data_IF_115301325668
#
_entry.id   IF_115301325668
#
_cell.length_a   1.000
_cell.length_b   1.000
_cell.length_c   1.000
_cell.angle_alpha   90.00
_cell.angle_beta   90.00
_cell.angle_gamma   90.00
#
_symmetry.space_group_name_H-M   'P 1'
#
loop_
_entity.id
_entity.type
_entity.pdbx_description
1 polymer ?
#
# COMPACT_ATOMS: atom_id res chain seq x y z
N UNK A 1 56.11 26.76 4.45
CA UNK A 1 55.24 26.44 5.13
C UNK A 1 54.13 25.78 4.73
N UNK A 2 54.02 24.44 4.41
CA UNK A 2 52.97 23.22 4.02
C UNK A 2 51.96 23.02 4.93
N UNK A 3 50.69 23.85 4.94
CA UNK A 3 49.52 23.29 5.50
C UNK A 3 49.34 22.11 4.58
N UNK A 4 49.21 20.79 5.52
CA UNK A 4 48.49 19.70 4.85
C UNK A 4 46.76 19.61 4.57
N UNK A 5 46.52 19.77 3.38
CA UNK A 5 45.42 19.58 3.11
C UNK A 5 44.92 17.82 3.01
N UNK A 6 44.58 17.35 4.66
CA UNK A 6 44.85 15.57 4.69
C UNK A 6 43.69 16.02 5.82
N UNK A 7 42.33 14.70 5.06
CA UNK A 7 41.30 13.85 5.99
C UNK A 7 39.79 14.94 5.71
N UNK A 8 39.31 15.00 4.89
CA UNK A 8 37.95 14.66 4.12
C UNK A 8 37.71 13.55 3.36
N UNK A 9 38.13 12.35 3.72
CA UNK A 9 37.66 11.04 3.07
C UNK A 9 36.79 10.48 4.20
N UNK A 10 35.23 10.77 4.79
CA UNK A 10 34.12 9.89 4.67
C UNK A 10 33.28 10.89 3.89
N UNK A 11 33.14 9.84 2.43
CA UNK A 11 31.81 10.24 1.81
C UNK A 11 30.84 9.50 2.57
N UNK A 12 30.18 10.54 3.68
CA UNK A 12 28.67 10.71 3.85
C UNK A 12 27.80 11.28 2.70
N UNK A 13 27.95 9.61 1.84
CA UNK A 13 26.54 9.75 1.15
C UNK A 13 25.03 10.24 1.95
N UNK A 14 24.72 10.06 1.56
CA UNK A 14 23.28 10.63 2.57
C UNK A 14 22.46 9.40 2.26
N UNK A 15 22.77 8.20 2.06
CA UNK A 15 22.40 7.04 2.59
C UNK A 15 22.89 5.91 3.42
N UNK A 16 22.37 5.42 4.32
CA UNK A 16 22.08 5.21 5.34
C UNK A 16 21.53 3.79 5.32
N UNK A 17 22.49 2.46 5.81
CA UNK A 17 21.78 1.14 6.11
C UNK A 17 20.29 1.28 7.30
N UNK A 18 20.74 1.84 7.77
CA UNK A 18 19.78 1.83 9.37
C UNK A 18 18.78 2.62 8.70
N UNK A 19 18.26 3.61 7.69
CA UNK A 19 17.23 4.48 7.62
C UNK A 19 16.37 3.62 6.23
N UNK A 20 17.07 2.93 5.21
CA UNK A 20 16.75 2.11 4.54
C UNK A 20 16.50 0.70 4.98
N UNK A 21 16.37 0.35 5.97
CA UNK A 21 15.85 -0.74 6.73
C UNK A 21 14.65 -0.23 7.92
N UNK A 22 14.88 0.89 8.98
CA UNK A 22 13.19 1.24 9.06
C UNK A 22 12.15 1.84 8.12
N UNK A 23 12.63 1.84 7.18
CA UNK A 23 11.93 2.39 5.55
C UNK A 23 10.83 1.20 5.36
N UNK A 24 11.89 0.00 5.10
CA UNK A 24 11.43 -1.51 4.70
C UNK A 24 10.61 -1.96 6.18
N UNK A 25 11.23 -1.76 7.31
CA UNK A 25 10.34 -2.15 8.47
C UNK A 25 8.72 -1.73 8.10
N UNK A 26 8.62 0.02 8.06
CA UNK A 26 7.15 0.11 7.83
C UNK A 26 6.69 -0.32 7.08
N UNK A 27 7.11 -0.47 5.18
CA UNK A 27 6.43 -1.49 4.77
C UNK A 27 6.25 -2.70 5.01
N UNK A 28 6.73 -3.56 5.82
CA UNK A 28 6.69 -5.31 6.25
C UNK A 28 5.00 -4.81 7.27
N UNK A 29 5.40 -3.62 8.68
CA UNK A 29 4.01 -3.31 9.16
C UNK A 29 2.53 -2.84 8.44
N UNK A 30 3.14 -2.13 7.29
CA UNK A 30 1.46 -1.86 6.87
C UNK A 30 1.36 -3.14 6.03
N UNK A 31 2.07 -3.96 5.46
CA UNK A 31 1.39 -5.03 4.85
C UNK A 31 0.82 -6.30 5.96
N UNK A 32 1.61 -6.13 7.07
CA UNK A 32 1.69 -7.41 7.62
C UNK A 32 0.49 -7.89 8.68
N UNK A 33 0.18 -6.41 9.34
CA UNK A 33 -0.82 -5.65 10.05
C UNK A 33 -2.08 -5.96 9.77
N UNK A 34 -3.51 -6.26 10.60
CA UNK A 34 -4.93 -6.45 10.27
C UNK A 34 -5.18 -5.23 10.00
N UNK A 35 -4.75 -3.67 9.95
CA UNK A 35 -5.19 -2.65 9.97
C UNK A 35 -5.35 -2.22 8.59
N UNK A 36 -5.97 -1.80 7.68
CA UNK A 36 -6.44 -1.02 6.32
C UNK A 36 -5.45 0.13 5.91
N UNK A 37 -4.31 0.40 5.47
CA UNK A 37 -4.08 1.51 4.96
C UNK A 37 -4.71 1.97 3.70
N UNK A 38 -4.82 3.37 3.98
CA UNK A 38 -5.68 4.40 2.80
C UNK A 38 -4.48 5.66 2.65
N UNK A 39 -3.97 5.43 1.52
CA UNK A 39 -3.41 6.29 0.95
C UNK A 39 -4.06 7.49 0.59
N UNK A 40 -3.64 8.98 0.79
CA UNK A 40 -4.31 10.19 0.00
C UNK A 40 -3.15 10.76 -0.70
N UNK A 41 -3.01 10.91 -1.93
CA UNK A 41 -1.72 11.35 -2.99
C UNK A 41 -1.80 13.36 -3.78
N UNK A 42 -2.08 13.96 -3.25
CA UNK A 42 -2.34 14.94 -2.99
C UNK A 42 -1.50 16.01 -3.96
N UNK A 43 -0.45 15.53 -4.63
CA UNK A 43 0.61 15.96 -5.32
C UNK A 43 1.43 14.79 -6.14
N UNK A 44 2.80 15.31 -6.24
CA UNK A 44 3.98 14.55 -6.92
C UNK A 44 4.36 13.60 -5.90
N UNK A 45 4.31 11.88 -6.41
CA UNK A 45 4.40 11.05 -5.66
C UNK A 45 5.71 10.82 -6.16
N UNK A 46 7.02 10.72 -5.35
CA UNK A 46 8.36 10.38 -6.36
C UNK A 46 9.26 9.08 -5.53
N UNK A 47 9.75 8.24 -6.37
CA UNK A 47 10.75 7.28 -5.83
C UNK A 47 10.09 6.37 -4.40
N UNK A 48 10.46 6.59 -3.08
CA UNK A 48 9.99 5.86 -1.88
C UNK A 48 9.03 6.05 -1.74
N UNK A 49 8.27 7.60 -1.84
CA UNK A 49 7.08 7.89 -1.78
C UNK A 49 5.79 7.14 -2.28
N UNK A 50 6.23 6.88 -3.78
CA UNK A 50 5.23 6.59 -4.51
C UNK A 50 5.32 4.96 -3.81
N UNK A 51 6.16 4.25 -3.67
CA UNK A 51 6.29 3.09 -3.29
C UNK A 51 5.34 2.09 -2.08
N UNK A 52 5.76 3.46 -0.94
CA UNK A 52 4.97 3.68 0.06
C UNK A 52 3.42 3.77 0.20
N UNK A 53 2.91 4.48 -0.87
CA UNK A 53 1.53 4.75 -1.77
C UNK A 53 1.01 3.57 -1.56
N UNK A 54 1.69 2.47 -2.50
CA UNK A 54 1.94 1.43 -3.54
C UNK A 54 1.83 0.07 -2.04
N UNK A 55 2.26 0.33 -1.00
CA UNK A 55 2.22 -0.50 -0.14
C UNK A 55 0.68 -0.54 0.27
N UNK A 56 0.44 0.72 0.58
CA UNK A 56 -1.30 1.09 1.18
C UNK A 56 -2.09 0.09 0.71
N UNK A 57 -2.94 -0.64 1.22
CA UNK A 57 -4.62 -1.65 0.59
C UNK A 57 -5.27 -0.35 -0.24
N UNK A 58 -5.46 0.16 0.00
CA UNK A 58 -6.19 1.73 -1.25
C UNK A 58 -5.63 3.00 -1.53
N UNK A 59 -5.46 3.29 -2.59
CA UNK A 59 -4.62 4.75 -2.51
C UNK A 59 -5.80 5.70 -3.70
N UNK A 60 -5.72 6.58 -2.76
CA UNK A 60 -6.69 7.56 -3.56
C UNK A 60 -5.50 8.60 -4.06
N UNK A 61 -6.07 9.42 -5.30
CA UNK A 61 -5.27 10.30 -5.82
C UNK A 61 -5.82 11.40 -6.23
N UNK A 62 -5.62 12.49 -6.04
CA UNK A 62 -5.54 14.31 -6.67
C UNK A 62 -5.57 13.96 -8.28
N UNK A 63 -6.80 14.59 -8.95
CA UNK A 63 -6.04 14.69 -10.37
C UNK A 63 -5.01 14.88 -10.52
N UNK A 64 -4.53 15.86 -10.19
CA UNK A 64 -3.33 16.58 -10.13
C UNK A 64 -1.82 15.91 -9.64
N UNK A 65 -2.15 15.00 -8.56
CA UNK A 65 -1.02 13.85 -8.61
C UNK A 65 -0.15 13.63 -9.91
N UNK A 66 0.75 12.90 -9.70
CA UNK A 66 1.60 12.35 -10.50
C UNK A 66 2.40 11.41 -9.85
N UNK A 67 3.16 10.46 -10.47
CA UNK A 67 3.25 9.32 -10.14
C UNK A 67 4.98 9.35 -10.35
N UNK A 68 6.06 9.21 -9.65
CA UNK A 68 7.22 8.45 -10.85
C UNK A 68 8.31 7.70 -9.84
N UNK A 69 9.03 6.91 -10.20
CA UNK A 69 10.09 6.26 -10.06
C UNK A 69 11.36 6.99 -10.48
N UNK A 70 12.00 7.84 -10.07
CA UNK A 70 12.74 8.81 -10.64
C UNK A 70 14.29 7.91 -9.98
N UNK A 71 14.39 6.99 -9.60
CA UNK A 71 15.61 6.24 -8.70
C UNK A 71 16.52 6.12 -9.59
N UNK A 72 16.16 5.47 -11.13
CA UNK A 72 17.21 5.30 -12.11
C UNK A 72 17.92 6.91 -12.83
N UNK A 73 17.29 7.74 -12.13
CA UNK A 73 17.56 9.25 -13.04
C UNK A 73 18.59 9.63 -11.93
N UNK A 74 19.00 9.18 -11.02
CA UNK A 74 20.51 9.61 -9.86
C UNK A 74 21.08 7.94 -9.61
N UNK A 75 20.80 7.11 -10.47
CA UNK A 75 22.05 6.10 -10.49
C UNK A 75 21.49 5.18 -9.15
N UNK A 76 20.13 4.84 -9.15
CA UNK A 76 19.70 4.02 -7.69
C UNK A 76 18.54 3.33 -8.22
N UNK A 77 18.43 2.30 -7.41
CA UNK A 77 17.14 1.11 -7.86
C UNK A 77 16.17 1.62 -7.09
N UNK A 78 14.97 1.01 -7.34
CA UNK A 78 13.74 1.18 -6.55
C UNK A 78 14.17 0.24 -5.18
N UNK A 79 13.48 0.93 -4.34
CA UNK A 79 13.23 0.85 -2.76
C UNK A 79 12.00 0.22 -2.23
N UNK A 80 11.72 0.26 -0.79
CA UNK A 80 10.27 0.05 -0.36
C UNK A 80 9.51 -0.52 -1.12
N UNK A 81 10.02 -1.70 -1.67
CA UNK A 81 9.06 -2.42 -2.27
C UNK A 81 8.40 -2.26 -3.43
N UNK A 82 8.81 -1.15 -4.26
CA UNK A 82 8.69 -0.76 -5.45
C UNK A 82 8.93 -1.89 -6.61
N UNK A 83 9.84 -2.54 -6.59
CA UNK A 83 9.93 -3.85 -7.60
C UNK A 83 9.18 -4.95 -7.46
N UNK A 84 8.28 -4.91 -5.93
CA UNK A 84 7.67 -5.88 -5.53
C UNK A 84 6.22 -5.41 -5.79
N UNK A 85 5.63 -4.20 -5.58
CA UNK A 85 3.99 -3.97 -5.85
C UNK A 85 3.74 -3.44 -6.99
N UNK A 86 4.65 -2.78 -7.73
CA UNK A 86 4.52 -2.13 -9.21
C UNK A 86 4.00 -3.38 -9.91
N UNK A 87 4.98 -3.69 -10.44
CA UNK A 87 4.61 -5.22 -11.40
C UNK A 87 3.50 -6.03 -11.53
N UNK A 88 3.10 -6.38 -9.82
CA UNK A 88 2.01 -6.86 -9.54
C UNK A 88 0.75 -6.30 -9.69
N UNK A 89 0.96 -5.30 -9.43
CA UNK A 89 -0.23 -4.09 -9.85
C UNK A 89 -0.90 -3.83 -11.38
N UNK A 90 0.33 -3.63 -12.34
CA UNK A 90 0.43 -3.41 -13.61
C UNK A 90 1.06 -3.80 -14.85
N UNK A 91 1.36 -5.38 -14.37
CA UNK A 91 2.52 -5.76 -14.89
C UNK A 91 3.30 -5.71 -15.32
N UNK A 92 4.68 -6.66 -15.63
CA UNK A 92 6.05 -6.53 -16.27
C UNK A 92 6.30 -5.90 -17.02
N UNK A 93 5.74 -5.83 -18.19
CA UNK A 93 6.14 -4.65 -18.81
C UNK A 93 6.05 -3.43 -18.84
N UNK A 94 4.56 -2.67 -18.18
CA UNK A 94 4.82 -1.05 -17.73
C UNK A 94 4.99 -0.68 -16.81
N UNK A 95 5.20 -1.73 -15.54
CA UNK A 95 6.47 -1.58 -14.78
C UNK A 95 7.91 -1.79 -14.83
N UNK A 96 8.43 -2.12 -15.94
CA UNK A 96 9.57 -2.05 -16.37
C UNK A 96 9.83 -0.76 -16.88
N UNK A 97 9.37 -0.31 -17.87
CA UNK A 97 9.15 1.04 -18.35
C UNK A 97 9.09 2.26 -17.42
N UNK A 98 8.28 2.23 -16.38
CA UNK A 98 8.17 3.11 -15.78
C UNK A 98 9.61 3.02 -14.37
N UNK A 99 9.81 1.91 -14.12
CA UNK A 99 11.14 1.64 -13.05
C UNK A 99 12.42 2.22 -13.70
N UNK A 100 12.44 2.03 -15.13
CA UNK A 100 13.82 1.97 -16.26
C UNK A 100 14.14 3.08 -16.84
N UNK A 101 13.25 4.15 -17.04
CA UNK A 101 12.86 5.39 -17.53
C UNK A 101 13.12 6.51 -16.18
N UNK A 102 12.11 5.94 -14.98
CA UNK A 102 12.16 6.86 -14.09
C UNK A 102 11.01 8.11 -14.75
N UNK A 103 10.37 7.71 -15.43
CA UNK A 103 9.42 8.82 -15.63
C UNK A 103 8.03 9.14 -15.51
N UNK A 104 7.14 10.17 -15.13
CA UNK A 104 6.37 10.56 -14.11
C UNK A 104 5.27 10.07 -15.50
N UNK A 105 3.89 9.48 -14.27
CA UNK A 105 2.99 9.09 -15.19
C UNK A 105 1.06 9.88 -14.48
N UNK A 106 0.59 10.19 -14.66
CA UNK A 106 -0.73 11.04 -14.20
C UNK A 106 -1.33 9.96 -13.42
N UNK A 107 -2.06 10.67 -12.05
CA UNK A 107 -3.04 10.03 -11.65
C UNK A 107 -4.08 8.93 -12.46
N UNK A 108 -4.63 9.79 -13.45
CA UNK A 108 -5.30 9.27 -14.33
C UNK A 108 -5.14 7.97 -15.11
N UNK A 109 -3.70 7.87 -15.60
CA UNK A 109 -3.07 6.68 -15.97
C UNK A 109 -2.44 5.55 -15.10
N UNK A 110 -2.79 6.06 -13.68
CA UNK A 110 -2.73 5.17 -12.85
C UNK A 110 -3.43 4.14 -12.50
N UNK A 111 -4.61 5.20 -12.37
CA UNK A 111 -6.24 4.67 -12.12
C UNK A 111 -6.57 3.64 -13.38
N UNK A 112 -5.89 4.29 -15.14
CA UNK A 112 -6.57 3.34 -15.69
C UNK A 112 -5.51 1.63 -15.72
N UNK A 113 -4.96 2.01 -15.83
CA UNK A 113 -3.67 0.86 -15.59
C UNK A 113 -3.82 -0.29 -14.25
N UNK A 114 -4.81 0.29 -13.39
CA UNK A 114 -5.12 -0.51 -11.89
C UNK A 114 -3.63 -0.35 -11.17
N UNK A 115 -3.19 0.33 -11.41
CA UNK A 115 -1.96 1.10 -10.43
C UNK A 115 -2.10 1.61 -9.01
N UNK A 116 -3.96 2.51 -9.03
CA UNK A 116 -4.70 3.11 -7.79
C UNK A 116 -5.70 3.00 -7.97
N UNK A 117 -6.41 2.51 -6.63
CA UNK A 117 -7.81 2.41 -6.74
C UNK A 117 -9.05 3.89 -7.73
N UNK A 118 -8.65 5.15 -7.07
CA UNK A 118 -9.53 6.21 -7.15
C UNK A 118 -8.80 7.20 -7.15
N UNK A 119 -9.20 8.51 -8.22
CA UNK A 119 -8.92 9.67 -8.67
C UNK A 119 -10.07 10.34 -8.07
N UNK A 120 -9.49 11.78 -7.73
CA UNK A 120 -10.71 12.54 -7.04
C UNK A 120 -10.50 14.08 -7.29
N UNK A 121 -11.18 15.00 -7.20
CA UNK A 121 -10.74 16.10 -7.55
C UNK A 121 -10.39 16.53 -6.36
N UNK A 122 -8.96 17.68 -6.31
CA UNK A 122 -8.14 17.99 -5.33
C UNK A 122 -8.44 18.33 -4.08
N UNK A 123 -9.86 19.38 -4.08
CA UNK A 123 -10.34 19.63 -2.54
C UNK A 123 -11.30 18.49 -2.28
N UNK A 124 -11.46 17.51 -2.63
CA UNK A 124 -12.16 16.28 -2.41
C UNK A 124 -11.49 15.45 -1.89
N UNK A 125 -9.95 15.55 -2.06
CA UNK A 125 -9.16 14.10 -1.51
C UNK A 125 -9.44 13.86 -0.50
N UNK A 126 -9.06 14.54 0.53
CA UNK A 126 -9.24 13.99 2.17
C UNK A 126 -10.34 13.99 2.46
N UNK A 127 -11.69 14.75 1.87
CA UNK A 127 -12.81 14.32 2.41
C UNK A 127 -13.20 13.08 2.07
N UNK A 128 -12.55 12.42 1.10
CA UNK A 128 -13.40 10.85 0.36
C UNK A 128 -12.62 9.73 1.08
N UNK A 129 -11.49 10.03 0.92
CA UNK A 129 -10.36 9.18 1.61
C UNK A 129 -10.26 8.77 3.43
N UNK A 130 -10.80 10.26 3.73
CA UNK A 130 -11.48 10.03 5.60
C UNK A 130 -12.82 8.96 5.38
N UNK A 131 -13.92 9.58 4.56
CA UNK A 131 -14.89 8.83 4.64
C UNK A 131 -14.55 7.47 3.92
N UNK A 132 -13.72 7.03 2.97
CA UNK A 132 -13.84 5.68 2.91
C UNK A 132 -13.19 5.11 4.28
N UNK A 133 -12.25 5.80 4.35
CA UNK A 133 -11.46 5.22 5.92
C UNK A 133 -12.66 4.62 7.06
N UNK A 134 -13.14 5.86 7.25
CA UNK A 134 -14.32 5.66 8.03
C UNK A 134 -15.02 4.76 7.83
N UNK A 135 -15.87 4.58 6.54
CA UNK A 135 -16.35 3.13 6.53
C UNK A 135 -15.60 2.18 6.69
N UNK A 136 -14.82 1.79 5.92
CA UNK A 136 -13.63 0.63 6.81
C UNK A 136 -13.83 0.26 8.14
N UNK A 137 -13.49 1.33 9.08
CA UNK A 137 -13.97 1.30 10.31
C UNK A 137 -14.95 0.93 10.82
N UNK A 138 -16.37 1.10 9.92
CA UNK A 138 -17.85 0.26 10.72
C UNK A 138 -17.96 -0.75 10.06
N UNK A 139 -16.93 -1.70 9.26
CA UNK A 139 -17.07 -2.74 8.91
C UNK A 139 -16.58 -4.02 9.72
N UNK A 140 -16.58 -5.36 9.76
CA UNK A 140 -15.89 -6.02 10.66
C UNK A 140 -14.57 -6.29 10.48
N UNK A 141 -13.73 -5.16 11.72
CA UNK A 141 -12.16 -4.94 11.20
C UNK A 141 -11.34 -6.71 11.62
N UNK A 142 -12.51 -7.20 12.17
CA UNK A 142 -11.35 -8.74 12.09
C UNK A 142 -11.81 -9.48 10.59
N UNK A 143 -12.64 -9.38 10.02
CA UNK A 143 -13.00 -9.91 8.90
C UNK A 143 -11.76 -9.17 8.01
N UNK A 144 -11.57 -7.58 8.04
CA UNK A 144 -10.40 -7.22 7.17
C UNK A 144 -9.60 -7.47 7.10
N UNK A 145 -9.50 -7.65 8.56
CA UNK A 145 -7.58 -7.68 9.08
C UNK A 145 -7.34 -9.79 8.13
N UNK A 146 -8.55 -10.22 8.11
CA UNK A 146 -8.48 -11.89 7.65
C UNK A 146 -8.68 -11.68 6.23
N UNK A 147 -9.16 -10.82 5.45
CA UNK A 147 -9.23 -10.64 3.94
C UNK A 147 -7.53 -10.23 3.39
N UNK A 148 -6.93 -8.79 4.11
CA UNK A 148 -5.84 -8.72 3.79
C UNK A 148 -4.48 -9.66 4.03
N UNK A 149 -4.87 -10.75 4.90
CA UNK A 149 -3.96 -11.52 5.46
C UNK A 149 -3.90 -12.85 4.12
N UNK A 150 -5.35 -13.44 3.69
CA UNK A 150 -5.47 -14.07 2.50
C UNK A 150 -4.44 -13.04 0.91
N UNK A 151 -5.28 -12.00 1.19
CA UNK A 151 -4.14 -11.28 -0.17
C UNK A 151 -2.84 -11.03 -0.41
N UNK A 152 -2.62 -10.84 0.82
CA UNK A 152 -0.84 -11.34 1.13
C UNK A 152 -0.32 -12.69 1.06
N UNK A 153 -1.42 -13.18 0.69
CA UNK A 153 -0.65 -15.16 0.82
C UNK A 153 -0.49 -15.20 -0.79
N UNK A 154 -1.34 -15.19 -1.19
CA UNK A 154 -1.55 -15.28 -3.09
C UNK A 154 0.15 -15.17 -3.64
N UNK A 155 0.55 -14.17 -3.09
CA UNK A 155 1.92 -14.14 -3.69
C UNK A 155 2.85 -15.47 -3.42
N UNK A 156 2.45 -16.44 -2.38
CA UNK A 156 3.27 -17.84 -2.72
C UNK A 156 2.42 -19.35 -2.53
N UNK A 157 1.21 -19.13 -2.40
CA UNK A 157 0.22 -19.94 -2.14
C UNK A 157 0.06 -20.33 -3.64
N UNK A 158 -0.23 -22.01 -3.91
CA UNK A 158 -0.76 -22.68 -4.85
C UNK A 158 -2.25 -22.68 -4.49
N UNK A 159 -3.01 -23.02 -5.58
CA UNK A 159 -4.79 -22.92 -5.24
C UNK A 159 -5.09 -23.92 -4.25
N UNK A 160 -4.31 -24.80 -3.66
CA UNK A 160 -4.69 -25.57 -2.31
C UNK A 160 -4.43 -24.89 -1.16
N UNK A 161 -3.45 -24.75 -1.42
CA UNK A 161 -2.75 -23.68 0.45
C UNK A 161 -3.89 -22.44 0.12
N UNK A 162 -3.81 -22.01 -0.45
CA UNK A 162 -4.94 -20.59 -0.45
C UNK A 162 -6.37 -21.28 0.04
N UNK A 163 -7.17 -22.23 -0.71
CA UNK A 163 -8.32 -22.79 -0.23
C UNK A 163 -8.65 -23.20 1.33
N UNK A 164 -7.36 -23.92 1.24
CA UNK A 164 -6.93 -24.44 3.14
C UNK A 164 -7.24 -23.08 4.13
N UNK A 165 -6.41 -21.90 3.91
CA UNK A 165 -6.22 -20.70 4.49
C UNK A 165 -7.28 -19.69 4.28
N UNK A 166 -8.25 -19.60 3.59
CA UNK A 166 -9.41 -19.71 3.29
C UNK A 166 -10.48 -20.37 4.13
N UNK A 167 -10.72 -21.32 3.82
CA UNK A 167 -11.69 -22.07 5.11
C UNK A 167 -11.23 -22.11 6.56
N UNK A 168 -9.80 -22.48 6.72
CA UNK A 168 -9.38 -21.52 7.94
C UNK A 168 -10.06 -20.40 8.66
N UNK A 169 -9.84 -19.49 7.68
CA UNK A 169 -10.40 -18.06 8.08
C UNK A 169 -11.74 -17.70 7.82
N UNK A 170 -12.35 -18.42 7.31
CA UNK A 170 -13.63 -18.37 7.19
C UNK A 170 -14.32 -18.85 8.54
N UNK A 171 -13.89 -20.16 8.93
CA UNK A 171 -14.30 -20.55 10.02
C UNK A 171 -14.41 -19.70 11.36
N UNK A 172 -13.01 -19.33 11.22
CA UNK A 172 -12.56 -18.35 12.55
C UNK A 172 -13.83 -17.09 12.46
N UNK A 173 -13.91 -16.48 11.04
CA UNK A 173 -15.20 -15.39 10.96
C UNK A 173 -16.31 -16.07 11.52
N UNK A 174 -16.64 -17.09 10.79
CA UNK A 174 -18.41 -17.12 11.31
C UNK A 174 -18.43 -18.05 12.50
N UNK A 175 -17.45 -18.05 13.51
CA UNK A 175 -17.19 -17.86 15.12
C UNK A 175 -17.02 -16.72 16.03
N UNK A 176 -17.16 -15.64 15.15
CA UNK A 176 -16.72 -14.53 15.61
C UNK A 176 -18.21 -13.61 15.82
N UNK A 177 -18.31 -12.78 16.99
CA UNK A 177 -19.21 -11.86 17.49
C UNK A 177 -19.90 -11.46 16.58
N UNK A 178 -18.89 -10.44 15.48
CA UNK A 178 -19.09 -9.67 14.77
C UNK A 178 -20.07 -10.14 13.21
N UNK A 179 -19.81 -11.89 13.39
CA UNK A 179 -20.73 -12.72 12.72
C UNK A 179 -22.42 -12.60 12.81
N UNK A 180 -21.79 -13.14 14.37
CA UNK A 180 -23.53 -13.02 14.89
C UNK A 180 -23.81 -11.73 15.02
N UNK A 181 -23.40 -10.84 15.12
CA UNK A 181 -24.21 -9.34 15.29
C UNK A 181 -24.61 -9.02 13.60
N UNK A 182 -23.46 -9.29 12.56
CA UNK A 182 -23.91 -9.15 11.37
C UNK A 182 -25.39 -9.91 10.80
N UNK A 183 -25.27 -11.18 10.77
CA UNK A 183 -26.72 -11.69 10.78
C UNK A 183 -28.01 -11.63 11.05
N UNK A 184 -27.59 -11.14 12.48
CA UNK A 184 -28.18 -10.44 13.46
C UNK A 184 -29.57 -9.14 13.02
N UNK A 185 -28.63 -8.06 12.92
CA UNK A 185 -28.80 -6.89 11.74
C UNK A 185 -29.51 -7.13 10.33
N UNK A 186 -29.12 -8.21 9.73
CA UNK A 186 -29.55 -8.16 8.48
C UNK A 186 -30.73 -8.83 8.33
N UNK A 187 -31.05 -9.64 9.17
CA UNK A 187 -32.85 -9.91 9.44
C UNK A 187 -33.42 -9.35 10.64
N UNK A 188 -32.89 -8.12 11.16
CA UNK A 188 -33.71 -7.08 11.69
C UNK A 188 -33.67 -5.95 10.76
N UNK A 189 -33.19 -5.94 9.56
CA UNK A 189 -33.08 -4.66 8.76
C UNK A 189 -32.52 -3.03 9.13
N UNK A 190 -31.17 -3.53 9.62
CA UNK A 190 -30.35 -2.51 10.42
C UNK A 190 -29.13 -2.51 10.33
N UNK A 191 -28.35 -1.57 10.69
CA UNK A 191 -27.15 -1.53 10.27
C UNK A 191 -26.61 -2.45 11.51
N UNK A 192 -25.25 -3.25 11.08
CA UNK A 192 -24.50 -3.52 12.15
C UNK A 192 -24.04 -2.88 12.83
N UNK A 193 -23.81 -3.22 14.37
CA UNK A 193 -22.80 -2.71 15.24
C UNK A 193 -21.14 -3.45 15.76
N UNK A 194 -20.47 -3.40 14.25
CA UNK A 194 -19.41 -4.22 14.78
C UNK A 194 -18.21 -4.35 15.74
N UNK A 195 -17.65 -4.87 16.51
CA UNK A 195 -16.74 -4.32 17.60
C UNK A 195 -15.18 -5.41 16.70
N UNK A 196 -15.17 -6.05 16.06
CA UNK A 196 -13.70 -6.25 15.56
C UNK A 196 -13.69 -8.06 16.42
N UNK A 197 -14.81 -8.11 17.01
CA UNK A 197 -14.20 -9.41 18.14
C UNK A 197 -15.34 -10.97 17.63
#
# INVERSE_FOLDING_TARGET
>A
MKASFENRTETNTGFSDEHLKNLHDCILLIRETGVPFVAAVNGVCAGAGTNFALACDIVFASENATFNEGFVKIGLTPDCGGSYFLPRLIGEKLAAEFLMTGDAITSQRAFETGMINRVVANEDLITEATKFAARLAKMSTSGIGRIKKMLAATATNDLRAQLDLEHKLQIESGNSKDFTEGVTAFFEKRSPDFKGE
#
